data_IF_966014750379
#
_entry.id   IF_966014750379
#
_cell.length_a   1.000
_cell.length_b   1.000
_cell.length_c   1.000
_cell.angle_alpha   90.00
_cell.angle_beta   90.00
_cell.angle_gamma   90.00
#
_symmetry.space_group_name_H-M   'P 1'
#
loop_
_entity.id
_entity.type
_entity.pdbx_description
1 polymer ?
#
# COMPACT_ATOMS: atom_id res chain seq x y z
N UNK A 1 -24.07 -1.44 47.89
CA UNK A 1 -24.72 -0.32 47.00
C UNK A 1 -23.66 0.95 46.52
N UNK A 2 -22.48 1.50 47.35
CA UNK A 2 -21.87 2.37 46.89
C UNK A 2 -20.49 2.14 45.71
N UNK A 3 -19.99 0.39 46.13
CA UNK A 3 -19.19 -0.20 45.43
C UNK A 3 -18.86 -0.30 43.41
N UNK A 4 -21.06 -0.80 43.33
CA UNK A 4 -21.33 -1.27 41.95
C UNK A 4 -21.45 0.36 41.82
N UNK A 5 -22.38 1.51 42.34
CA UNK A 5 -21.87 2.85 41.84
C UNK A 5 -21.36 3.51 41.32
N UNK A 6 -20.11 3.03 41.89
CA UNK A 6 -18.49 3.40 41.48
C UNK A 6 -18.13 2.89 40.11
N UNK A 7 -17.96 1.36 40.45
CA UNK A 7 -17.64 0.92 39.33
C UNK A 7 -18.66 1.44 38.05
N UNK A 8 -20.17 1.25 37.69
CA UNK A 8 -20.99 1.81 36.73
C UNK A 8 -20.47 3.02 36.51
N UNK A 9 -20.03 3.78 36.97
CA UNK A 9 -19.66 5.61 36.52
C UNK A 9 -17.85 5.50 36.11
N UNK A 10 -17.12 4.64 36.50
CA UNK A 10 -16.16 4.44 35.54
C UNK A 10 -16.32 4.10 34.41
N UNK A 11 -16.75 2.99 34.16
CA UNK A 11 -16.92 1.98 33.13
C UNK A 11 -17.85 3.55 31.75
N UNK A 12 -18.79 4.05 32.75
CA UNK A 12 -19.66 4.86 31.47
C UNK A 12 -18.55 6.00 31.34
N UNK A 13 -17.87 6.37 31.90
CA UNK A 13 -16.61 7.64 31.23
C UNK A 13 -15.45 7.09 30.54
N UNK A 14 -15.15 5.49 31.23
CA UNK A 14 -14.62 5.01 29.64
C UNK A 14 -14.94 5.04 28.41
N UNK A 15 -16.11 4.38 28.67
CA UNK A 15 -17.02 4.53 27.38
C UNK A 15 -16.71 5.97 26.17
N UNK A 16 -17.17 7.10 27.33
CA UNK A 16 -17.30 8.17 26.76
C UNK A 16 -16.20 8.90 25.67
N UNK A 17 -14.81 8.44 27.04
CA UNK A 17 -13.29 8.88 26.44
C UNK A 17 -13.13 7.83 24.87
N UNK A 18 -13.52 6.76 25.07
CA UNK A 18 -13.90 5.49 23.54
C UNK A 18 -14.39 6.06 22.23
N UNK A 19 -15.64 6.52 22.55
CA UNK A 19 -16.17 7.88 21.19
C UNK A 19 -15.74 9.12 21.15
N UNK A 20 -14.68 9.39 22.03
CA UNK A 20 -13.94 10.73 21.74
C UNK A 20 -12.72 10.46 20.80
N UNK A 21 -12.39 8.75 21.19
CA UNK A 21 -10.97 8.71 20.15
C UNK A 21 -12.00 8.52 19.07
N UNK A 22 -12.91 7.28 18.77
CA UNK A 22 -13.29 6.96 17.89
C UNK A 22 -13.78 8.25 16.82
N UNK A 23 -14.46 9.35 17.29
CA UNK A 23 -14.55 10.45 16.49
C UNK A 23 -13.36 10.91 16.04
N UNK A 24 -12.22 11.49 17.02
CA UNK A 24 -11.08 11.68 16.35
C UNK A 24 -10.78 10.60 15.25
N UNK A 25 -10.55 9.57 15.06
CA UNK A 25 -9.90 8.55 14.30
C UNK A 25 -10.89 8.83 13.04
N UNK A 26 -12.23 8.82 13.08
CA UNK A 26 -12.85 9.34 11.72
C UNK A 26 -12.46 10.21 11.44
N UNK A 27 -12.41 11.19 12.00
CA UNK A 27 -11.68 12.80 11.45
C UNK A 27 -10.25 12.52 10.75
N UNK A 28 -9.31 11.40 11.48
CA UNK A 28 -8.22 11.22 10.11
C UNK A 28 -8.44 10.32 9.37
N UNK A 29 -9.61 9.65 9.36
CA UNK A 29 -9.39 8.27 8.24
C UNK A 29 -10.93 7.91 8.73
N UNK A 30 -11.93 8.32 7.24
CA UNK A 30 -13.21 7.48 7.04
C UNK A 30 -13.44 5.89 7.66
N UNK A 31 -12.44 5.00 6.62
CA UNK A 31 -12.10 3.53 7.48
C UNK A 31 -12.55 3.32 9.06
N UNK A 32 -11.95 4.47 9.75
CA UNK A 32 -12.14 4.04 11.25
C UNK A 32 -13.94 4.23 11.62
N UNK A 33 -14.39 4.35 11.12
CA UNK A 33 -15.71 4.17 11.38
C UNK A 33 -16.34 2.75 12.02
N UNK A 34 -15.25 1.86 11.14
CA UNK A 34 -15.73 0.62 11.72
C UNK A 34 -15.46 0.67 13.20
N UNK A 35 -14.89 1.31 13.84
CA UNK A 35 -14.86 1.52 15.18
C UNK A 35 -16.00 1.32 16.09
N UNK A 36 -17.01 1.83 15.80
CA UNK A 36 -18.44 1.41 16.05
C UNK A 36 -18.39 0.03 16.76
N UNK A 37 -18.11 -0.84 15.79
CA UNK A 37 -18.43 -2.44 16.04
C UNK A 37 -18.01 -2.34 17.48
N UNK A 38 -16.32 -2.69 17.85
CA UNK A 38 -15.97 -2.36 19.55
C UNK A 38 -16.49 -1.74 20.18
N UNK A 39 -16.94 -0.78 19.98
CA UNK A 39 -18.24 0.08 21.00
C UNK A 39 -19.28 -1.01 21.34
N UNK A 40 -20.21 -1.25 19.66
CA UNK A 40 -21.24 -2.38 20.24
C UNK A 40 -21.20 -3.08 21.10
N UNK A 41 -20.06 -4.20 20.90
CA UNK A 41 -19.43 -5.10 21.55
C UNK A 41 -18.98 -5.02 22.80
N UNK A 42 -18.69 -3.70 23.14
CA UNK A 42 -18.22 -3.53 24.39
C UNK A 42 -19.30 -2.96 25.26
N UNK A 43 -20.44 -2.11 24.76
CA UNK A 43 -21.78 -1.88 25.39
C UNK A 43 -22.41 -3.16 25.97
N UNK A 44 -23.06 -4.50 24.81
CA UNK A 44 -23.33 -5.59 24.73
C UNK A 44 -22.87 -6.26 26.13
N UNK A 45 -21.18 -6.22 26.31
CA UNK A 45 -20.51 -7.05 27.20
C UNK A 45 -21.25 -6.39 28.42
N UNK A 46 -21.28 -5.26 28.55
CA UNK A 46 -21.57 -4.38 29.80
C UNK A 46 -23.01 -4.68 30.17
N UNK A 47 -23.78 -5.38 29.90
CA UNK A 47 -24.94 -5.90 30.48
C UNK A 47 -26.26 -4.94 29.72
N UNK A 48 -27.65 -5.36 29.30
CA UNK A 48 -28.47 -5.31 28.39
C UNK A 48 -29.06 -3.63 29.36
N UNK A 49 -28.96 -3.78 30.36
CA UNK A 49 -29.51 -2.42 31.53
C UNK A 49 -28.86 -0.62 30.44
N UNK A 50 -30.15 -0.02 29.89
CA UNK A 50 -29.99 1.26 29.17
C UNK A 50 -28.80 1.46 28.07
N UNK A 51 -28.75 -0.22 27.61
CA UNK A 51 -27.60 -0.66 26.37
C UNK A 51 -27.43 0.71 25.30
N UNK A 52 -29.15 0.70 24.79
CA UNK A 52 -29.24 1.52 23.54
C UNK A 52 -28.76 3.27 24.30
N UNK A 53 -28.93 3.37 24.74
CA UNK A 53 -28.90 5.00 25.65
C UNK A 53 -27.38 4.96 25.40
N UNK A 54 -26.58 4.09 26.13
CA UNK A 54 -24.90 4.14 26.63
C UNK A 54 -24.60 4.06 24.99
N UNK A 55 -24.92 3.39 23.78
CA UNK A 55 -24.44 3.29 22.84
C UNK A 55 -25.11 4.39 21.81
N UNK A 56 -26.15 5.01 22.22
CA UNK A 56 -26.48 6.07 21.39
C UNK A 56 -25.95 7.44 22.03
N UNK A 57 -25.35 7.16 23.17
CA UNK A 57 -24.48 8.69 24.06
C UNK A 57 -23.06 8.64 23.13
N UNK A 58 -22.68 7.52 23.12
CA UNK A 58 -21.03 7.19 22.87
C UNK A 58 -21.42 7.37 21.61
N UNK A 59 -22.53 7.48 19.87
CA UNK A 59 -22.07 7.54 19.23
C UNK A 59 -22.26 9.00 18.60
N UNK A 60 -23.01 9.83 20.03
CA UNK A 60 -23.25 11.32 19.85
C UNK A 60 -22.53 11.63 20.17
N UNK A 61 -21.35 11.43 20.99
CA UNK A 61 -20.30 11.97 21.36
C UNK A 61 -18.70 12.01 20.36
N UNK A 62 -18.94 10.37 20.22
CA UNK A 62 -17.53 10.41 18.60
C UNK A 62 -18.65 11.06 17.35
N UNK A 63 -19.91 11.45 17.20
CA UNK A 63 -20.40 12.69 15.82
C UNK A 63 -19.59 14.11 16.31
N UNK A 64 -20.15 13.96 17.59
CA UNK A 64 -19.59 15.22 18.44
C UNK A 64 -18.59 16.30 18.11
N UNK A 65 -17.66 14.96 17.98
CA UNK A 65 -16.32 15.30 18.30
C UNK A 65 -15.59 15.34 16.84
N UNK A 66 -16.30 14.48 16.01
CA UNK A 66 -15.39 14.47 14.33
C UNK A 66 -16.27 15.86 14.15
N UNK A 67 -17.82 16.21 14.10
CA UNK A 67 -18.13 17.98 13.63
C UNK A 67 -16.92 18.95 14.12
N UNK A 68 -17.05 18.93 15.42
CA UNK A 68 -15.89 20.06 16.13
C UNK A 68 -14.60 19.75 15.62
N UNK A 69 -14.09 18.56 15.09
CA UNK A 69 -12.56 18.71 14.94
C UNK A 69 -12.45 18.55 13.36
N UNK A 70 -13.65 18.27 12.78
CA UNK A 70 -14.14 18.58 11.33
C UNK A 70 -14.97 19.27 11.12
N UNK A 71 -14.52 20.54 11.39
CA UNK A 71 -16.45 21.44 10.49
C UNK A 71 -16.50 21.69 9.31
N UNK A 72 -15.25 21.82 8.34
CA UNK A 72 -15.51 21.79 6.83
C UNK A 72 -16.22 20.48 6.15
N UNK A 73 -16.18 19.11 6.88
CA UNK A 73 -16.66 17.81 6.45
C UNK A 73 -18.49 18.01 6.64
N UNK A 74 -18.78 18.66 7.33
CA UNK A 74 -20.22 19.35 7.47
C UNK A 74 -20.46 20.48 7.12
N UNK A 75 -19.66 21.54 6.58
CA UNK A 75 -19.99 22.77 6.38
C UNK A 75 -19.81 23.13 4.94
N UNK A 76 -19.12 22.34 4.15
CA UNK A 76 -18.62 22.42 2.88
C UNK A 76 -19.61 22.25 1.61
N UNK A 77 -20.00 22.73 0.93
CA UNK A 77 -21.36 22.63 0.24
C UNK A 77 -20.96 22.78 -1.18
N UNK A 78 -20.22 23.50 -1.47
CA UNK A 78 -19.29 23.36 -2.85
C UNK A 78 -20.00 22.84 -4.00
N UNK A 79 -19.31 21.37 -3.92
CA UNK A 79 -19.11 20.41 -4.75
C UNK A 79 -20.35 19.69 -5.15
N UNK A 80 -20.50 19.00 -6.13
CA UNK A 80 -21.85 17.98 -6.34
C UNK A 80 -21.48 16.48 -6.12
N UNK A 81 -22.60 16.01 -4.94
CA UNK A 81 -22.67 14.93 -4.73
C UNK A 81 -23.93 13.81 -4.81
N UNK A 82 -23.98 13.62 -6.27
CA UNK A 82 -24.73 12.94 -6.20
C UNK A 82 -25.00 11.25 -5.56
N UNK A 83 -25.55 10.82 -4.89
CA UNK A 83 -25.97 9.54 -4.91
C UNK A 83 -26.62 8.63 -6.03
N UNK A 84 -26.28 7.49 -6.62
CA UNK A 84 -26.92 6.52 -7.12
C UNK A 84 -28.72 6.46 -6.77
N UNK A 85 -29.55 6.11 -7.40
CA UNK A 85 -30.87 5.99 -7.20
C UNK A 85 -30.76 4.76 -6.55
N UNK A 86 -31.65 4.44 -5.58
CA UNK A 86 -31.78 2.99 -4.86
C UNK A 86 -33.01 2.48 -5.33
N UNK A 87 -32.87 1.27 -6.07
CA UNK A 87 -34.26 0.45 -6.17
C UNK A 87 -34.31 -0.73 -4.85
N UNK A 88 -35.05 -0.71 -3.87
CA UNK A 88 -35.80 -1.28 -3.24
C UNK A 88 -36.90 -2.12 -3.05
N UNK A 89 -36.99 -2.67 -3.76
CA UNK A 89 -38.13 -3.71 -4.43
C UNK A 89 -39.26 -2.90 -5.02
N UNK A 90 -40.12 -1.93 -4.83
CA UNK A 90 -41.17 -1.29 -5.15
C UNK A 90 -40.58 0.54 -4.97
N UNK A 91 -40.07 0.63 -4.11
CA UNK A 91 -39.39 1.90 -3.64
C UNK A 91 -38.30 2.24 -3.94
N UNK A 92 -38.17 3.24 -5.32
CA UNK A 92 -37.71 3.91 -6.11
C UNK A 92 -37.03 5.31 -5.43
N UNK A 93 -35.71 5.04 -4.68
CA UNK A 93 -35.06 6.57 -4.09
C UNK A 93 -34.31 7.18 -4.95
N UNK A 94 -34.89 8.40 -5.44
CA UNK A 94 -34.18 9.03 -6.57
C UNK A 94 -33.13 9.39 -5.89
N UNK A 95 -31.81 9.67 -6.97
CA UNK A 95 -30.97 10.43 -7.28
C UNK A 95 -30.86 11.60 -6.29
N UNK A 96 -29.98 11.91 -5.32
CA UNK A 96 -30.02 13.33 -4.26
C UNK A 96 -28.79 13.58 -4.79
N UNK A 97 -28.03 14.67 -4.44
CA UNK A 97 -27.58 15.39 -4.86
C UNK A 97 -27.45 16.49 -3.32
N UNK A 98 -26.32 15.69 -2.80
CA UNK A 98 -26.16 16.56 -1.35
C UNK A 98 -25.24 17.37 -1.08
N UNK A 99 -24.50 18.21 -2.12
CA UNK A 99 -23.61 19.33 -2.44
C UNK A 99 -22.35 19.37 -1.53
N UNK A 100 -22.03 18.17 -1.14
CA UNK A 100 -21.12 18.11 -0.09
C UNK A 100 -19.58 17.65 -0.50
N UNK A 101 -18.98 18.12 -0.89
CA UNK A 101 -17.08 18.19 -1.12
C UNK A 101 -16.61 16.99 -0.69
N UNK A 102 -16.91 16.68 0.81
CA UNK A 102 -16.63 15.83 1.77
C UNK A 102 -17.16 14.34 1.06
N UNK A 103 -18.46 14.45 0.90
CA UNK A 103 -19.27 12.98 0.38
C UNK A 103 -18.67 13.16 -0.87
N UNK A 104 -18.67 13.62 -1.85
CA UNK A 104 -18.05 13.50 -3.18
C UNK A 104 -16.31 12.92 -3.10
N UNK A 105 -15.67 13.45 -1.99
CA UNK A 105 -14.53 13.13 -2.16
C UNK A 105 -14.31 11.54 -1.64
N UNK A 106 -15.21 11.25 -0.45
CA UNK A 106 -15.18 9.79 -0.05
C UNK A 106 -15.70 9.06 -1.52
N UNK A 107 -17.12 9.24 -2.35
CA UNK A 107 -17.48 8.17 -3.28
C UNK A 107 -16.41 8.66 -4.43
N UNK A 108 -15.22 9.50 -4.53
CA UNK A 108 -14.35 9.56 -5.59
C UNK A 108 -13.28 8.47 -4.91
N UNK A 109 -12.99 8.44 -3.71
CA UNK A 109 -11.82 7.29 -2.81
C UNK A 109 -12.51 6.48 -3.63
N UNK A 110 -13.49 5.78 -3.08
CA UNK A 110 -14.54 4.86 -2.86
C UNK A 110 -14.29 4.07 -3.85
N UNK A 111 -14.77 4.96 -5.98
CA UNK A 111 -14.49 4.47 -6.95
C UNK A 111 -13.04 4.17 -6.79
N UNK A 112 -12.41 4.51 -6.57
CA UNK A 112 -10.89 4.34 -6.63
C UNK A 112 -10.69 2.94 -6.35
N UNK A 113 -10.48 2.78 -4.52
CA UNK A 113 -10.29 1.47 -3.85
C UNK A 113 -10.80 0.43 -4.66
N UNK A 114 -12.27 0.52 -4.80
CA UNK A 114 -12.85 -0.38 -5.18
C UNK A 114 -12.87 -1.01 -7.20
N UNK A 115 -12.06 0.20 -7.72
CA UNK A 115 -11.90 -0.34 -8.83
C UNK A 115 -12.93 0.00 -10.01
N UNK A 116 -13.65 1.24 -9.76
CA UNK A 116 -14.61 1.93 -10.31
C UNK A 116 -14.38 2.85 -10.96
N UNK A 117 -12.52 3.17 -10.85
CA UNK A 117 -12.06 4.19 -11.10
C UNK A 117 -10.99 3.74 -12.39
N UNK A 118 -10.58 3.88 -13.47
CA UNK A 118 -9.35 3.08 -14.18
C UNK A 118 -8.30 4.12 -14.09
N UNK A 119 -7.19 4.09 -12.98
CA UNK A 119 -6.22 5.06 -12.92
C UNK A 119 -4.88 4.25 -13.05
N UNK A 120 -3.86 5.01 -13.92
CA UNK A 120 -2.68 3.87 -14.32
C UNK A 120 -2.16 3.28 -13.42
N UNK A 121 -2.27 4.33 -11.93
CA UNK A 121 -1.21 3.19 -11.01
C UNK A 121 -1.96 2.62 -10.10
N UNK A 122 -3.31 2.27 -10.02
CA UNK A 122 -4.26 1.06 -9.40
C UNK A 122 -4.49 0.04 -10.78
N UNK A 123 -3.61 -0.02 -11.94
CA UNK A 123 -3.45 -1.06 -12.60
C UNK A 123 -2.75 -2.21 -12.31
N UNK A 124 -1.73 -2.12 -11.13
CA UNK A 124 -0.45 -2.54 -11.06
C UNK A 124 -1.14 -3.99 -9.77
N UNK A 125 -2.60 -3.43 -9.54
CA UNK A 125 -3.55 -4.72 -8.54
C UNK A 125 -4.30 -5.38 -9.51
N UNK A 126 -4.41 -5.58 -10.89
CA UNK A 126 -5.26 -6.07 -11.74
C UNK A 126 -4.37 -7.35 -11.42
N UNK A 127 -5.48 -8.84 -11.87
CA UNK A 127 -5.38 -10.10 -11.63
C UNK A 127 -4.50 -10.29 -9.91
N UNK A 128 -4.72 -9.51 -9.29
CA UNK A 128 -4.19 -10.25 -7.67
C UNK A 128 -4.95 -10.31 -6.73
N UNK A 129 -4.89 -11.19 -5.95
CA UNK A 129 -5.97 -12.06 -5.30
C UNK A 129 -6.38 -11.24 -4.19
N UNK A 130 -8.13 -11.12 -4.19
CA UNK A 130 -8.18 -10.82 -2.50
C UNK A 130 -7.67 -11.04 -1.18
N UNK A 131 -7.39 -10.15 -0.39
CA UNK A 131 -6.96 -10.61 0.85
C UNK A 131 -5.32 -11.29 0.90
N UNK A 132 -5.17 -12.53 0.28
CA UNK A 132 -4.28 -13.12 -0.05
C UNK A 132 -2.49 -12.17 -0.60
N UNK A 133 -3.22 -10.56 -1.42
CA UNK A 133 -1.92 -10.38 -1.62
C UNK A 133 -1.74 -9.23 -0.28
N UNK A 134 -2.42 -8.88 0.61
CA UNK A 134 -2.12 -7.89 1.98
C UNK A 134 -1.19 -8.90 2.94
N UNK A 135 -1.57 -9.93 2.73
CA UNK A 135 -0.90 -11.01 3.80
C UNK A 135 0.63 -11.09 3.08
N UNK A 136 1.03 -11.76 1.69
CA UNK A 136 2.01 -11.52 1.27
C UNK A 136 2.67 -10.63 0.99
N UNK A 137 1.90 -9.00 0.89
CA UNK A 137 2.95 -8.07 1.52
C UNK A 137 3.55 -7.98 2.88
N UNK A 138 2.41 -8.04 3.60
CA UNK A 138 2.59 -8.03 4.88
C UNK A 138 3.99 -8.93 5.53
N UNK A 139 3.81 -10.26 4.95
CA UNK A 139 4.79 -11.11 5.36
C UNK A 139 6.42 -10.63 4.70
N UNK A 140 6.33 -10.21 3.04
CA UNK A 140 7.39 -10.48 2.60
C UNK A 140 8.21 -8.81 2.79
N UNK A 141 7.36 -8.28 3.07
CA UNK A 141 8.28 -6.70 3.47
C UNK A 141 7.32 -5.74 4.21
N UNK A 142 6.55 -5.86 5.15
CA UNK A 142 5.59 -5.57 5.77
C UNK A 142 6.34 -5.47 7.49
N UNK A 143 5.98 -6.79 8.25
CA UNK A 143 6.72 -7.14 9.35
C UNK A 143 7.95 -8.50 9.15
N UNK A 144 8.19 -8.41 7.67
CA UNK A 144 8.86 -9.46 7.42
C UNK A 144 8.31 -10.67 8.00
N UNK A 145 9.26 -12.19 7.69
CA UNK A 145 8.66 -13.08 7.86
C UNK A 145 8.47 -13.75 8.93
N UNK A 146 9.09 -13.33 10.37
CA UNK A 146 8.97 -14.40 11.89
C UNK A 146 8.33 -13.50 12.15
N UNK A 147 8.12 -12.33 12.22
CA UNK A 147 7.30 -11.36 13.08
C UNK A 147 5.66 -11.75 12.56
N UNK A 148 5.49 -11.67 11.12
CA UNK A 148 4.89 -11.26 10.27
C UNK A 148 4.03 -12.79 10.56
N UNK A 149 4.89 -14.62 10.54
CA UNK A 149 4.12 -15.24 10.88
C UNK A 149 3.87 -15.67 12.11
N UNK A 150 4.22 -15.26 12.77
CA UNK A 150 3.92 -15.21 14.76
C UNK A 150 2.57 -14.20 14.30
N UNK A 151 2.45 -13.03 13.80
CA UNK A 151 1.48 -12.28 14.01
C UNK A 151 0.31 -13.04 13.47
N UNK A 152 0.33 -13.69 12.26
CA UNK A 152 -0.92 -14.51 11.80
C UNK A 152 -0.70 -15.91 12.22
N UNK A 153 -0.12 -16.71 12.91
CA UNK A 153 -0.37 -17.06 13.96
C UNK A 153 -1.38 -17.04 14.96
N UNK A 154 -0.64 -15.72 15.63
CA UNK A 154 -1.20 -15.05 17.00
C UNK A 154 -2.80 -15.03 16.39
N UNK A 155 -3.21 -14.16 15.26
CA UNK A 155 -4.22 -14.23 15.02
C UNK A 155 -5.34 -14.99 14.97
N UNK A 156 -4.79 -16.40 14.20
CA UNK A 156 -5.87 -17.39 14.09
C UNK A 156 -5.98 -18.52 15.44
N UNK A 157 -4.39 -18.20 16.43
CA UNK A 157 -4.59 -18.83 18.09
C UNK A 157 -6.15 -17.68 18.88
N UNK A 158 -5.58 -16.66 18.49
CA UNK A 158 -7.22 -15.70 19.33
C UNK A 158 -8.64 -16.07 18.88
N UNK A 159 -8.89 -16.32 17.21
CA UNK A 159 -9.55 -16.59 16.79
C UNK A 159 -10.18 -18.06 17.11
N UNK A 160 -9.19 -18.85 17.36
CA UNK A 160 -9.48 -20.38 18.16
C UNK A 160 -10.25 -19.93 19.30
N UNK A 161 -9.16 -19.41 20.08
CA UNK A 161 -10.24 -19.44 21.89
C UNK A 161 -11.08 -18.57 22.06
N UNK A 162 -11.47 -17.93 21.22
CA UNK A 162 -12.84 -17.18 21.08
C UNK A 162 -13.81 -18.11 20.96
N UNK A 163 -13.26 -18.59 19.39
CA UNK A 163 -14.42 -19.63 19.09
C UNK A 163 -14.76 -21.12 19.84
N UNK A 164 -13.73 -21.73 20.86
CA UNK A 164 -13.63 -22.27 22.06
C UNK A 164 -14.35 -21.69 22.85
N UNK A 165 -14.56 -20.49 23.34
CA UNK A 165 -15.55 -20.17 24.64
C UNK A 165 -16.64 -19.89 23.92
N UNK A 166 -17.18 -19.52 22.90
CA UNK A 166 -18.31 -19.94 22.52
C UNK A 166 -19.01 -21.13 21.91
N UNK A 167 -17.90 -21.96 21.76
CA UNK A 167 -18.58 -23.68 21.17
C UNK A 167 -18.38 -24.37 22.41
N UNK A 168 -18.07 -23.94 23.51
CA UNK A 168 -18.41 -24.56 25.18
C UNK A 168 -19.97 -24.24 25.52
N UNK A 169 -20.82 -24.97 24.93
CA UNK A 169 -22.18 -24.96 25.06
C UNK A 169 -22.87 -24.58 26.54
N UNK A 170 -24.06 -24.14 26.78
CA UNK A 170 -24.29 -23.30 27.42
C UNK A 170 -24.90 -24.09 28.83
N UNK A 171 -24.05 -24.95 30.08
CA UNK A 171 -24.42 -25.38 30.95
C UNK A 171 -23.36 -25.04 32.52
N UNK A 172 -22.52 -23.76 32.13
CA UNK A 172 -22.06 -23.16 33.00
C UNK A 172 -23.04 -22.14 32.77
N UNK A 173 -24.01 -22.11 33.98
CA UNK A 173 -24.21 -20.75 35.00
C UNK A 173 -23.40 -20.04 34.98
N UNK A 174 -23.98 -18.84 34.12
CA UNK A 174 -23.20 -17.41 34.24
C UNK A 174 -23.07 -16.71 35.92
N UNK A 175 -22.25 -17.43 36.53
CA UNK A 175 -21.77 -16.73 37.74
C UNK A 175 -20.97 -15.59 37.31
N UNK A 176 -21.65 -14.50 37.83
CA UNK A 176 -20.87 -13.03 37.77
C UNK A 176 -19.62 -12.96 38.34
N UNK A 177 -19.00 -13.46 37.46
CA UNK A 177 -17.24 -12.75 37.40
C UNK A 177 -16.43 -13.42 36.31
N UNK A 178 -17.26 -12.62 34.98
CA UNK A 178 -16.37 -12.62 33.89
C UNK A 178 -14.90 -12.54 33.59
N UNK A 179 -14.25 -14.09 33.21
CA UNK A 179 -12.68 -13.52 33.19
C UNK A 179 -12.38 -12.51 32.45
N UNK A 180 -11.82 -11.49 32.54
CA UNK A 180 -11.08 -10.04 31.74
C UNK A 180 -11.11 -10.43 30.52
N UNK A 181 -10.22 -11.41 29.90
CA UNK A 181 -9.07 -11.99 28.97
C UNK A 181 -10.33 -12.50 27.97
N UNK A 182 -11.66 -13.23 27.92
CA UNK A 182 -12.19 -13.36 26.65
C UNK A 182 -12.94 -12.23 26.22
N UNK A 183 -12.94 -11.15 27.23
CA UNK A 183 -14.01 -10.18 26.62
C UNK A 183 -13.05 -9.08 26.04
N UNK A 184 -11.54 -8.94 26.18
CA UNK A 184 -10.36 -8.24 25.94
C UNK A 184 -10.98 -8.55 24.70
N UNK A 185 -10.19 -9.96 24.44
CA UNK A 185 -10.05 -10.51 22.79
C UNK A 185 -11.59 -10.37 21.93
N UNK A 186 -12.31 -10.40 22.27
CA UNK A 186 -13.64 -10.10 21.51
C UNK A 186 -13.76 -8.63 20.58
N UNK A 187 -13.73 -7.51 22.01
CA UNK A 187 -13.46 -6.10 21.95
C UNK A 187 -12.18 -5.86 20.23
N UNK A 188 -10.97 -6.51 20.54
CA UNK A 188 -9.88 -6.32 19.28
C UNK A 188 -10.47 -7.04 18.39
N UNK A 189 -11.37 -8.56 18.20
CA UNK A 189 -11.43 -9.44 17.29
C UNK A 189 -12.43 -8.20 16.49
N UNK A 190 -13.48 -7.42 17.34
CA UNK A 190 -14.42 -6.52 16.42
C UNK A 190 -13.91 -5.37 16.07
N UNK A 191 -12.75 -5.17 16.15
CA UNK A 191 -11.75 -4.39 15.08
C UNK A 191 -11.61 -4.96 13.86
N UNK A 192 -10.80 -6.06 14.20
CA UNK A 192 -9.47 -6.59 13.48
C UNK A 192 -10.47 -7.32 12.51
N UNK A 193 -11.47 -8.31 12.69
CA UNK A 193 -12.31 -8.57 11.68
C UNK A 193 -12.53 -8.37 10.92
N UNK A 194 -13.89 -7.40 11.29
CA UNK A 194 -14.64 -6.52 9.78
C UNK A 194 -13.57 -5.46 9.43
N UNK A 195 -12.38 -5.32 10.05
CA UNK A 195 -11.63 -4.11 9.05
C UNK A 195 -11.03 -4.73 8.04
N UNK A 196 -11.00 -6.19 8.62
CA UNK A 196 -9.88 -7.43 7.24
C UNK A 196 -10.89 -7.34 6.54
N UNK A 197 -11.90 -7.88 6.80
CA UNK A 197 -12.68 -7.92 5.93
C UNK A 197 -13.48 -7.31 4.47
N UNK A 198 -13.39 -6.10 5.45
CA UNK A 198 -13.45 -4.53 4.50
C UNK A 198 -12.27 -4.37 3.32
N UNK A 199 -11.62 -4.36 4.10
CA UNK A 199 -10.29 -4.00 3.50
C UNK A 199 -9.61 -4.53 2.32
N UNK A 200 -9.87 -6.13 2.89
CA UNK A 200 -9.26 -7.07 1.99
C UNK A 200 -9.43 -7.66 0.97
N UNK A 201 -10.79 -7.28 0.75
CA UNK A 201 -11.71 -7.21 -0.93
C UNK A 201 -11.50 -6.18 -1.66
N UNK A 202 -10.99 -4.93 -1.29
CA UNK A 202 -10.63 -3.57 -2.26
C UNK A 202 -9.78 -4.51 -3.38
N UNK A 203 -9.57 -3.33 -4.55
CA UNK A 203 -9.32 -3.43 -5.62
C UNK A 203 -7.83 -3.21 -5.46
N UNK A 204 -8.05 -1.90 -4.99
CA UNK A 204 -6.65 -1.20 -4.57
C UNK A 204 -6.19 -1.69 -2.82
N UNK A 205 -4.95 -2.54 -3.40
CA UNK A 205 -3.99 -2.95 -2.67
C UNK A 205 -2.88 -2.34 -1.73
N UNK A 206 -3.12 -0.67 -1.49
CA UNK A 206 -1.89 -0.04 -1.07
C UNK A 206 -1.27 -1.26 0.51
N UNK A 207 0.19 -1.47 0.50
CA UNK A 207 0.10 -1.42 2.15
C UNK A 207 -0.10 -1.29 2.94
N UNK A 208 -0.18 -0.08 3.29
CA UNK A 208 -0.31 0.80 3.73
C UNK A 208 -2.00 1.05 4.72
N UNK A 209 -2.63 0.48 3.81
CA UNK A 209 -4.05 -0.06 4.09
C UNK A 209 -4.43 -1.35 5.56
N UNK A 210 -2.89 -1.97 5.62
CA UNK A 210 -3.24 -2.81 6.82
C UNK A 210 -2.67 -1.97 7.82
N UNK A 211 -1.78 -1.01 7.98
CA UNK A 211 -1.38 -0.05 9.11
C UNK A 211 -2.18 -0.37 9.92
N UNK A 212 -3.55 -0.30 10.34
CA UNK A 212 -3.98 -0.02 11.58
C UNK A 212 -4.97 -1.81 11.82
N UNK A 213 -4.20 -2.66 11.27
CA UNK A 213 -3.94 -3.73 11.93
C UNK A 213 -2.86 -4.63 12.54
N UNK A 214 -1.63 -3.94 12.05
CA UNK A 214 -0.17 -4.19 12.37
C UNK A 214 -0.25 -4.30 13.92
N UNK A 215 -0.50 -3.45 14.75
CA UNK A 215 -0.60 -3.43 15.81
C UNK A 215 -1.36 -4.18 16.74
N UNK A 216 -2.27 -4.61 16.73
CA UNK A 216 -3.16 -5.55 17.08
C UNK A 216 -2.64 -7.43 16.84
N UNK A 217 -2.23 -7.23 15.41
CA UNK A 217 -1.44 -8.56 14.97
C UNK A 217 -0.21 -8.79 16.04
N UNK A 218 0.50 -7.87 16.46
CA UNK A 218 1.74 -7.45 16.71
C UNK A 218 1.55 -8.62 18.34
N UNK A 219 0.14 -7.54 19.13
CA UNK A 219 -0.43 -7.99 20.14
C UNK A 219 -1.43 -9.72 20.40
N UNK A 220 -1.68 -10.14 19.13
CA UNK A 220 -2.29 -10.83 19.18
C UNK A 220 -0.79 -12.25 19.04
N UNK A 221 0.20 -12.07 18.01
CA UNK A 221 1.60 -12.74 18.29
C UNK A 221 2.23 -13.01 19.80
N UNK A 222 2.10 -11.70 20.53
CA UNK A 222 2.91 -11.52 21.68
C UNK A 222 2.23 -12.71 22.19
N UNK A 223 0.54 -12.39 22.56
CA UNK A 223 -0.35 -13.30 23.35
C UNK A 223 0.13 -14.62 23.42
N UNK A 224 0.06 -15.13 22.06
CA UNK A 224 0.32 -16.59 21.50
C UNK A 224 1.72 -16.97 22.22
N UNK A 225 2.88 -16.36 21.73
CA UNK A 225 4.29 -16.82 22.10
C UNK A 225 4.06 -16.97 23.70
N UNK A 226 3.79 -15.79 24.33
CA UNK A 226 3.63 -15.81 26.45
C UNK A 226 3.15 -16.87 26.89
N UNK A 227 1.58 -17.14 25.81
CA UNK A 227 0.76 -18.38 26.66
C UNK A 227 1.42 -19.88 26.46
N UNK A 228 2.01 -19.63 25.29
CA UNK A 228 2.95 -21.03 24.93
C UNK A 228 4.10 -21.56 25.87
N UNK A 229 4.83 -20.73 26.63
CA UNK A 229 5.57 -20.74 28.21
C UNK A 229 5.85 -22.36 28.66
N UNK A 230 4.26 -21.82 29.25
CA UNK A 230 3.99 -23.41 30.17
C UNK A 230 3.62 -24.22 29.71
N UNK A 231 3.41 -24.77 28.37
CA UNK A 231 3.21 -25.74 27.64
C UNK A 231 4.91 -26.37 26.67
N UNK A 232 5.31 -25.63 26.33
CA UNK A 232 6.52 -26.00 25.41
C UNK A 232 7.70 -25.48 26.28
N UNK A 233 7.62 -25.43 27.66
CA UNK A 233 8.95 -24.96 28.29
C UNK A 233 9.62 -23.48 28.40
N UNK A 234 9.53 -22.32 29.52
CA UNK A 234 10.39 -21.20 29.39
C UNK A 234 11.52 -20.77 28.73
N UNK A 235 12.46 -21.63 28.66
CA UNK A 235 13.88 -21.83 27.88
C UNK A 235 13.40 -21.65 26.52
N UNK A 236 12.71 -22.52 25.83
CA UNK A 236 12.97 -22.73 24.56
C UNK A 236 11.93 -21.72 24.03
N UNK A 237 10.89 -21.19 24.55
CA UNK A 237 9.90 -20.08 23.80
C UNK A 237 10.90 -18.81 24.25
N UNK A 238 11.55 -18.59 25.31
CA UNK A 238 12.15 -17.80 25.79
C UNK A 238 13.46 -17.30 24.22
N UNK A 239 13.68 -18.02 23.62
CA UNK A 239 14.66 -18.55 22.31
C UNK A 239 14.13 -17.78 21.38
N UNK A 240 12.54 -18.47 21.35
CA UNK A 240 11.92 -18.56 20.36
C UNK A 240 11.52 -16.61 20.22
N UNK A 241 11.40 -16.80 21.09
CA UNK A 241 10.58 -15.10 21.64
C UNK A 241 12.10 -13.61 21.45
N UNK A 242 13.07 -14.11 21.37
CA UNK A 242 14.57 -13.47 21.37
C UNK A 242 14.72 -13.70 19.69
N UNK A 243 14.27 -15.00 19.07
CA UNK A 243 14.74 -14.71 17.85
C UNK A 243 13.23 -14.04 17.12
N UNK A 244 12.70 -14.01 17.20
CA UNK A 244 11.74 -13.20 16.56
C UNK A 244 11.62 -11.51 17.13
N UNK A 245 12.44 -11.46 17.89
CA UNK A 245 12.75 -9.50 18.23
C UNK A 245 13.84 -9.42 17.57
N UNK A 246 14.76 -10.28 17.64
CA UNK A 246 16.30 -9.84 17.25
C UNK A 246 15.99 -9.43 15.66
N UNK A 247 15.18 -10.44 15.01
CA UNK A 247 15.20 -10.73 13.31
C UNK A 247 14.49 -9.36 13.00
N UNK A 248 13.64 -9.38 13.87
CA UNK A 248 12.53 -8.08 13.51
C UNK A 248 13.68 -7.13 13.52
N UNK A 249 14.38 -6.15 14.40
CA UNK A 249 15.08 -5.70 14.50
C UNK A 249 16.13 -5.23 13.89
N UNK A 250 16.55 -6.63 13.32
CA UNK A 250 17.46 -6.84 12.32
C UNK A 250 17.31 -6.43 10.86
N UNK A 251 16.11 -6.49 10.63
CA UNK A 251 15.03 -6.05 9.56
C UNK A 251 14.98 -4.60 9.37
N UNK A 252 14.45 -3.96 10.75
CA UNK A 252 13.45 -2.38 11.14
C UNK A 252 15.28 -1.74 10.40
N UNK A 253 16.37 -2.38 10.75
CA UNK A 253 17.55 -1.71 11.16
C UNK A 253 17.93 -1.26 9.57
N UNK A 254 18.15 -2.83 9.06
CA UNK A 254 18.21 -2.63 7.64
C UNK A 254 17.73 -1.77 6.65
N UNK A 255 16.69 -1.56 7.48
CA UNK A 255 15.43 -0.32 6.58
C UNK A 255 15.74 0.93 6.68
N UNK A 256 16.12 0.85 8.07
CA UNK A 256 17.03 2.66 8.39
C UNK A 256 18.13 2.51 8.02
N UNK A 257 18.79 1.81 7.95
CA UNK A 257 19.96 2.03 6.88
C UNK A 257 20.34 2.24 5.90
N UNK A 258 19.29 2.08 4.80
CA UNK A 258 18.87 2.57 3.53
C UNK A 258 18.62 4.10 3.36
N UNK A 259 18.57 4.68 3.96
CA UNK A 259 18.62 6.13 4.30
C UNK A 259 20.28 6.79 4.47
N UNK A 260 21.15 5.60 4.43
CA UNK A 260 22.86 5.84 4.58
C UNK A 260 23.33 5.81 3.46
N UNK A 261 22.61 5.44 2.31
CA UNK A 261 22.95 5.63 0.89
C UNK A 261 22.20 6.72 0.55
N UNK A 262 22.74 7.19 -0.73
CA UNK A 262 22.20 7.97 -1.95
C UNK A 262 20.96 7.74 -2.41
N UNK A 263 20.15 9.25 -2.65
CA UNK A 263 18.61 8.60 -3.30
C UNK A 263 19.29 8.29 -4.97
N UNK A 264 18.71 7.43 -5.53
CA UNK A 264 18.85 6.76 -6.70
C UNK A 264 18.79 8.20 -7.53
N UNK A 265 17.65 8.96 -7.56
CA UNK A 265 17.31 10.11 -8.23
C UNK A 265 18.32 11.13 -8.25
N UNK A 266 18.80 10.95 -7.14
CA UNK A 266 19.73 12.18 -6.93
C UNK A 266 21.14 11.98 -7.82
N UNK A 267 21.64 10.38 -7.70
CA UNK A 267 22.97 9.83 -8.03
C UNK A 267 22.71 10.15 -10.03
N UNK A 268 21.54 10.01 -10.23
CA UNK A 268 21.28 9.77 -11.51
C UNK A 268 21.33 11.42 -11.93
N UNK A 269 20.76 12.47 -11.33
CA UNK A 269 20.47 13.93 -11.30
C UNK A 269 21.92 14.42 -11.59
N UNK A 270 22.93 13.90 -10.27
CA UNK A 270 24.16 14.27 -10.68
C UNK A 270 25.24 13.57 -11.99
N UNK A 271 24.50 12.48 -12.33
CA UNK A 271 25.25 12.16 -13.52
C UNK A 271 24.32 12.49 -14.64
N UNK A 272 23.72 12.71 -15.09
CA UNK A 272 22.89 13.84 -15.82
C UNK A 272 23.67 14.94 -16.46
N UNK A 273 23.90 15.88 -15.04
CA UNK A 273 24.10 17.01 -15.19
C UNK A 273 25.91 17.12 -15.38
N UNK A 274 26.09 15.90 -14.97
CA UNK A 274 28.57 15.77 -15.20
C UNK A 274 28.17 15.33 -16.79
N UNK A 275 27.18 14.71 -17.36
CA UNK A 275 27.70 13.67 -18.55
C UNK A 275 26.65 14.27 -19.82
N UNK A 276 25.70 14.75 -19.87
CA UNK A 276 24.62 15.54 -20.88
C UNK A 276 24.28 16.78 -20.97
N UNK A 277 24.76 17.62 -22.04
CA UNK A 277 24.90 19.25 -22.61
C UNK A 277 23.48 19.55 -22.04
N UNK A 278 23.76 20.50 -21.43
CA UNK A 278 22.19 21.51 -21.50
C UNK A 278 21.45 21.51 -22.85
N UNK A 279 20.29 21.27 -23.12
CA UNK A 279 19.32 21.29 -23.91
C UNK A 279 18.90 19.94 -24.73
N UNK A 280 19.57 19.28 -24.42
CA UNK A 280 19.08 17.59 -25.19
C UNK A 280 18.05 17.46 -24.42
N UNK A 281 17.26 16.68 -25.09
CA UNK A 281 15.70 16.48 -24.87
C UNK A 281 16.19 14.41 -24.27
N UNK A 282 15.74 14.57 -23.45
CA UNK A 282 15.63 13.43 -22.27
C UNK A 282 14.11 12.93 -22.03
N UNK A 283 13.63 11.97 -22.10
CA UNK A 283 12.82 11.03 -21.99
C UNK A 283 12.37 10.31 -20.88
N UNK A 284 11.01 10.91 -20.32
CA UNK A 284 10.68 10.05 -18.98
C UNK A 284 9.52 9.22 -19.40
N UNK A 285 9.03 8.05 -18.46
CA UNK A 285 7.72 6.87 -18.21
C UNK A 285 6.98 8.01 -17.68
N UNK A 286 5.56 7.67 -18.27
CA UNK A 286 4.18 7.96 -17.62
C UNK A 286 3.84 8.04 -15.92
N UNK A 287 3.38 9.04 -15.90
CA UNK A 287 3.53 8.98 -14.48
C UNK A 287 4.40 8.85 -13.26
N UNK A 288 5.48 8.54 -13.82
CA UNK A 288 7.00 8.63 -12.92
C UNK A 288 7.73 10.03 -12.85
N UNK A 289 8.26 10.56 -11.67
CA UNK A 289 8.86 11.50 -12.09
C UNK A 289 9.98 11.89 -12.99
N UNK A 290 10.57 13.05 -13.77
CA UNK A 290 11.64 13.19 -14.67
C UNK A 290 12.81 13.60 -14.27
N UNK A 291 13.74 13.00 -14.88
CA UNK A 291 15.28 13.30 -14.06
C UNK A 291 15.62 14.58 -15.32
N UNK A 292 16.62 15.53 -14.95
CA UNK A 292 17.61 15.25 -13.49
C UNK A 292 16.43 16.31 -12.48
N UNK A 293 16.57 16.27 -11.22
CA UNK A 293 16.10 16.84 -10.23
C UNK A 293 17.04 18.04 -10.35
N UNK A 294 16.38 19.27 -10.02
CA UNK A 294 16.83 20.78 -9.17
C UNK A 294 17.91 20.73 -8.00
N UNK A 295 18.67 21.47 -8.17
CA UNK A 295 20.11 20.42 -7.03
C UNK A 295 21.29 21.14 -7.13
N UNK A 296 22.02 21.58 -6.08
CA UNK A 296 23.33 22.35 -6.17
C UNK A 296 24.43 20.56 -6.03
N UNK A 297 24.55 21.22 -7.47
CA UNK A 297 26.30 20.44 -7.98
C UNK A 297 27.34 21.73 -8.04
N UNK A 298 27.95 21.32 -7.35
CA UNK A 298 29.43 21.74 -7.22
C UNK A 298 29.69 23.37 -6.99
N UNK A 299 28.51 23.89 -5.74
CA UNK A 299 28.72 25.12 -5.51
C UNK A 299 27.24 25.98 -6.28
N UNK A 300 26.74 25.54 -7.65
CA UNK A 300 25.89 26.21 -8.53
C UNK A 300 24.81 25.35 -8.65
N UNK A 301 23.77 26.47 -8.78
CA UNK A 301 22.64 25.64 -8.65
C UNK A 301 22.28 25.27 -10.32
N UNK A 302 21.64 23.95 -10.28
CA UNK A 302 21.47 23.56 -11.70
C UNK A 302 19.90 23.35 -11.66
N UNK A 303 18.83 23.12 -12.55
CA UNK A 303 17.82 23.48 -12.90
C UNK A 303 17.11 22.16 -13.82
N UNK A 304 16.16 21.48 -13.28
CA UNK A 304 15.78 20.32 -14.02
C UNK A 304 15.87 21.52 -15.54
N UNK A 305 14.99 22.20 -15.85
CA UNK A 305 14.53 22.91 -17.06
C UNK A 305 15.53 23.29 -17.73
N UNK A 306 16.88 22.76 -17.44
CA UNK A 306 18.07 22.85 -18.38
C UNK A 306 17.80 21.95 -19.21
N UNK A 307 17.17 20.84 -19.69
CA UNK A 307 16.99 19.74 -20.27
C UNK A 307 15.38 19.64 -20.46
N UNK A 308 14.94 19.64 -21.44
CA UNK A 308 13.58 19.46 -22.53
C UNK A 308 13.75 18.27 -21.79
N UNK A 309 12.31 17.59 -21.13
CA UNK A 309 11.23 16.72 -21.07
C UNK A 309 10.68 16.16 -22.18
N UNK A 310 10.58 15.50 -22.64
CA UNK A 310 8.97 14.50 -22.76
C UNK A 310 8.42 12.85 -22.55
N UNK A 311 7.32 12.91 -22.06
CA UNK A 311 6.60 11.70 -21.09
C UNK A 311 6.28 10.81 -22.66
N UNK A 312 7.13 9.57 -22.08
CA UNK A 312 5.94 8.07 -22.78
C UNK A 312 4.71 7.73 -22.33
N UNK A 313 3.98 7.83 -22.98
CA UNK A 313 2.28 7.03 -22.50
C UNK A 313 2.17 6.38 -22.72
N UNK A 314 3.32 4.99 -22.06
CA UNK A 314 2.97 3.72 -22.08
C UNK A 314 1.50 2.69 -21.39
N UNK A 315 1.37 3.85 -20.18
CA UNK A 315 0.11 3.77 -19.48
C UNK A 315 -0.97 3.76 -19.78
N UNK A 316 -1.25 5.01 -20.86
CA UNK A 316 -2.70 5.37 -21.20
C UNK A 316 -3.30 6.31 -20.64
N UNK A 317 -4.66 6.60 -20.58
CA UNK A 317 -5.12 7.81 -19.90
C UNK A 317 -6.08 6.47 -19.15
N UNK A 318 -7.14 7.62 -18.25
CA UNK A 318 -8.05 6.87 -17.93
C UNK A 318 -9.27 5.94 -18.52
N UNK A 319 -9.53 4.58 -18.35
CA UNK A 319 -10.33 3.74 -19.47
C UNK A 319 -9.81 3.70 -20.56
N UNK A 320 -9.03 3.93 -21.04
CA UNK A 320 -7.83 3.84 -22.41
C UNK A 320 -7.00 2.62 -22.57
N UNK A 321 -7.41 2.31 -23.54
CA UNK A 321 -6.36 1.25 -24.34
C UNK A 321 -5.22 1.44 -24.93
N UNK A 322 -4.31 0.65 -25.58
CA UNK A 322 -3.27 1.10 -26.09
C UNK A 322 -3.66 0.57 -27.91
N UNK A 323 -3.09 1.84 -28.66
CA UNK A 323 -3.37 1.83 -30.14
C UNK A 323 -2.18 2.14 -30.86
N UNK A 324 -2.12 2.09 -32.42
CA UNK A 324 -1.71 2.11 -32.95
C UNK A 324 -0.60 3.50 -33.08
N UNK A 325 -1.23 4.32 -33.22
CA UNK A 325 -1.31 6.23 -33.01
C UNK A 325 -0.31 6.24 -31.77
N UNK A 326 -0.88 5.72 -30.34
CA UNK A 326 0.26 6.15 -29.35
C UNK A 326 1.36 5.63 -29.48
N UNK A 327 1.47 4.23 -30.06
CA UNK A 327 2.81 3.44 -30.22
C UNK A 327 3.37 4.33 -31.05
N UNK A 328 3.17 4.79 -32.78
CA UNK A 328 4.00 5.86 -33.45
C UNK A 328 4.81 6.92 -32.70
N UNK A 329 3.36 7.78 -31.69
CA UNK A 329 3.92 8.80 -30.98
C UNK A 329 5.14 8.29 -29.95
N UNK A 330 5.27 6.85 -29.41
CA UNK A 330 6.21 7.20 -28.37
C UNK A 330 7.55 6.56 -29.37
N UNK A 331 7.01 5.87 -30.31
CA UNK A 331 8.30 5.64 -31.27
C UNK A 331 9.09 6.91 -31.70
N UNK A 332 8.28 7.83 -32.08
CA UNK A 332 8.55 8.97 -32.74
C UNK A 332 9.57 9.96 -31.26
N UNK A 333 8.88 9.91 -30.27
CA UNK A 333 9.95 10.52 -29.19
C UNK A 333 10.79 10.26 -29.16
N UNK A 334 10.96 8.44 -29.51
CA UNK A 334 12.35 7.46 -29.02
C UNK A 334 13.41 8.11 -30.38
N UNK A 335 12.85 8.48 -31.45
CA UNK A 335 13.80 8.62 -32.41
C UNK A 335 14.35 10.02 -32.45
N UNK A 336 13.44 10.89 -31.98
CA UNK A 336 14.45 12.18 -31.56
C UNK A 336 15.29 12.73 -30.80
N UNK A 337 14.68 11.61 -29.25
CA UNK A 337 15.59 11.91 -28.23
C UNK A 337 16.75 11.34 -28.09
N UNK A 338 17.86 11.82 -27.49
CA UNK A 338 19.33 11.54 -27.28
C UNK A 338 19.34 9.95 -26.07
N UNK A 339 18.26 10.68 -24.91
CA UNK A 339 18.18 9.98 -23.49
C UNK A 339 16.81 9.43 -23.10
N UNK A 340 16.99 8.79 -22.50
CA UNK A 340 15.47 7.86 -21.78
C UNK A 340 15.83 7.46 -20.26
N UNK A 341 14.85 7.89 -19.48
CA UNK A 341 14.81 7.48 -18.15
C UNK A 341 14.35 6.96 -17.58
N UNK A 342 14.34 5.97 -17.27
CA UNK A 342 13.77 4.70 -16.60
C UNK A 342 13.77 4.47 -14.83
N UNK A 343 12.67 5.26 -14.50
CA UNK A 343 12.71 5.56 -13.23
C UNK A 343 12.58 4.89 -11.75
N UNK A 344 11.43 3.60 -12.35
CA UNK A 344 10.87 3.00 -11.68
C UNK A 344 10.00 1.53 -12.44
N UNK A 345 10.07 0.75 -11.61
CA UNK A 345 9.20 -0.57 -12.56
C UNK A 345 7.76 0.08 -11.87
N UNK A 346 7.40 1.45 -12.45
CA UNK A 346 6.06 1.97 -12.21
C UNK A 346 5.08 1.56 -13.79
N UNK A 347 5.93 1.65 -15.16
CA UNK A 347 5.62 1.02 -16.06
C UNK A 347 5.35 -0.42 -16.13
N UNK A 348 6.99 -0.86 -16.29
CA UNK A 348 7.22 -2.17 -16.73
C UNK A 348 6.88 -3.41 -15.91
N UNK A 349 6.49 -2.84 -14.83
CA UNK A 349 6.01 -4.06 -13.45
C UNK A 349 4.19 -3.90 -14.05
N UNK A 350 3.53 -3.33 -14.82
CA UNK A 350 2.32 -3.33 -15.14
C UNK A 350 2.09 -3.93 -16.54
N UNK A 351 2.19 -3.10 -17.48
CA UNK A 351 2.23 -2.96 -18.96
C UNK A 351 2.36 -4.33 -19.36
N UNK A 352 3.22 -4.87 -19.59
CA UNK A 352 3.78 -6.71 -20.08
C UNK A 352 2.80 -7.19 -19.17
N UNK A 353 2.23 -7.15 -17.99
CA UNK A 353 1.31 -7.82 -17.46
C UNK A 353 0.29 -8.54 -18.25
N UNK A 354 -0.29 -6.75 -18.71
CA UNK A 354 -2.07 -6.59 -18.91
C UNK A 354 -1.78 -6.80 -20.54
N UNK A 355 -1.85 -7.98 -20.88
CA UNK A 355 -1.01 -7.86 -22.46
C UNK A 355 -2.79 -8.00 -23.17
N UNK A 356 -3.95 -8.46 -22.85
CA UNK A 356 -5.00 -7.81 -23.10
C UNK A 356 -5.60 -6.47 -23.23
N UNK A 357 -5.10 -5.06 -22.08
CA UNK A 357 -5.15 -3.89 -22.73
C UNK A 357 -4.13 -3.25 -23.58
N UNK A 358 -2.76 -3.66 -23.00
CA UNK A 358 -1.63 -3.37 -24.15
C UNK A 358 -0.68 -4.53 -24.97
N UNK A 359 -1.68 -4.53 -25.92
CA UNK A 359 -0.96 -5.73 -27.05
C UNK A 359 0.16 -5.02 -28.01
N UNK A 360 0.35 -3.60 -27.79
CA UNK A 360 1.51 -3.38 -28.70
C UNK A 360 2.61 -2.62 -27.75
N UNK A 361 2.11 -2.38 -26.19
CA UNK A 361 2.86 -1.42 -25.22
C UNK A 361 3.74 -2.54 -24.45
N UNK A 362 2.98 -3.69 -24.03
CA UNK A 362 3.99 -4.91 -23.86
C UNK A 362 4.93 -5.48 -24.45
N UNK A 363 5.25 -5.14 -25.38
CA UNK A 363 6.51 -5.59 -26.46
C UNK A 363 7.75 -4.38 -26.06
N UNK A 364 7.17 -3.23 -25.54
CA UNK A 364 8.70 -2.01 -25.51
C UNK A 364 9.52 -1.97 -24.45
N UNK A 365 8.92 -2.71 -23.69
CA UNK A 365 10.27 -3.08 -22.22
C UNK A 365 11.56 -4.32 -22.62
N UNK A 366 10.56 -5.42 -23.41
CA UNK A 366 11.73 -6.10 -23.40
C UNK A 366 12.56 -5.68 -24.62
N UNK A 367 11.70 -5.04 -25.47
CA UNK A 367 12.79 -4.63 -26.75
C UNK A 367 13.69 -3.58 -26.59
N UNK A 368 13.68 -2.75 -25.40
CA UNK A 368 14.54 -1.82 -24.70
C UNK A 368 15.61 -2.64 -23.92
N UNK A 369 14.95 -3.22 -23.02
CA UNK A 369 16.56 -4.14 -22.22
C UNK A 369 17.27 -4.86 -23.10
N UNK A 370 16.46 -5.44 -24.49
CA UNK A 370 17.42 -6.08 -25.66
C UNK A 370 18.03 -5.35 -26.16
N UNK A 371 18.17 -4.31 -25.85
CA UNK A 371 18.98 -2.73 -26.95
C UNK A 371 18.42 -2.95 -28.19
N UNK A 372 17.15 -3.29 -28.42
CA UNK A 372 16.58 -3.46 -29.89
C UNK A 372 16.44 -1.91 -30.64
N UNK A 373 15.87 -1.22 -29.42
CA UNK A 373 15.40 0.00 -29.97
C UNK A 373 16.45 0.76 -30.20
N UNK A 374 17.89 0.32 -30.24
CA UNK A 374 18.96 1.15 -30.78
C UNK A 374 18.95 1.79 -29.37
N UNK A 375 19.30 1.74 -28.31
CA UNK A 375 19.08 2.86 -26.67
C UNK A 375 20.44 1.50 -25.70
N UNK A 376 20.88 1.81 -25.34
CA UNK A 376 21.76 1.22 -24.67
C UNK A 376 21.71 1.58 -22.89
N UNK A 377 21.71 0.83 -21.92
CA UNK A 377 22.08 1.69 -20.91
C UNK A 377 23.24 2.24 -19.81
N UNK A 378 23.81 3.08 -19.93
CA UNK A 378 24.88 4.07 -19.54
C UNK A 378 24.96 4.48 -17.79
N UNK A 379 24.32 4.17 -17.49
CA UNK A 379 24.03 4.16 -16.02
C UNK A 379 22.98 3.40 -15.23
N UNK A 380 23.28 3.18 -14.07
CA UNK A 380 22.33 2.32 -13.24
C UNK A 380 22.52 2.44 -11.37
N UNK A 381 21.25 2.92 -11.22
CA UNK A 381 21.50 3.48 -9.81
C UNK A 381 20.12 2.98 -8.70
N UNK A 382 20.46 1.63 -7.58
CA UNK A 382 19.66 1.54 -6.79
C UNK A 382 20.33 1.80 -5.68
N UNK A 383 19.14 1.41 -4.51
CA UNK A 383 19.45 1.55 -2.59
C UNK A 383 18.63 0.36 -2.31
N UNK A 384 19.09 -0.47 -1.56
CA UNK A 384 18.01 -1.32 -0.57
C UNK A 384 18.53 -1.31 0.64
N UNK A 385 16.98 -2.05 1.06
CA UNK A 385 18.08 -2.35 2.73
C UNK A 385 18.65 -3.51 2.90
N UNK A 386 20.09 -2.46 3.86
CA UNK A 386 21.08 -3.62 3.93
C UNK A 386 21.74 -3.44 5.26
N UNK A 387 22.41 -4.48 5.71
CA UNK A 387 22.67 -4.51 7.07
C UNK A 387 24.22 -5.64 7.00
N UNK A 388 24.92 -4.96 7.59
CA UNK A 388 26.72 -5.73 7.56
C UNK A 388 26.88 -5.87 5.79
N UNK A 389 26.42 -5.22 5.02
CA UNK A 389 26.44 -5.57 3.84
C UNK A 389 25.74 -6.61 2.73
N UNK A 390 24.75 -7.15 3.88
CA UNK A 390 23.72 -7.96 3.49
C UNK A 390 22.44 -7.52 3.18
N UNK A 391 21.80 -7.58 1.66
CA UNK A 391 20.97 -6.61 1.22
C UNK A 391 19.36 -7.24 1.64
N UNK A 392 18.35 -6.82 1.58
CA UNK A 392 17.12 -7.37 1.15
C UNK A 392 16.32 -6.61 -0.42
N UNK A 393 16.78 -7.49 -1.37
CA UNK A 393 16.37 -6.70 -2.76
C UNK A 393 15.09 -7.52 -3.38
N UNK A 394 14.41 -6.47 -4.10
CA UNK A 394 12.91 -6.87 -4.70
C UNK A 394 13.33 -7.64 -5.74
N UNK A 395 12.45 -8.77 -6.34
CA UNK A 395 12.12 -8.43 -7.67
C UNK A 395 11.15 -8.17 -8.46
N UNK A 396 12.16 -7.32 -9.54
CA UNK A 396 11.40 -6.34 -10.11
C UNK A 396 10.91 -6.78 -11.26
N UNK A 397 11.63 -8.14 -11.57
CA UNK A 397 11.61 -8.45 -13.44
C UNK A 397 10.63 -9.75 -13.57
N UNK A 398 10.77 -10.58 -12.24
CA UNK A 398 10.03 -11.73 -12.49
C UNK A 398 8.54 -11.78 -12.75
N UNK A 399 7.89 -10.60 -12.20
CA UNK A 399 6.50 -10.63 -11.95
C UNK A 399 6.12 -10.38 -13.10
N UNK A 400 6.65 -9.13 -13.67
CA UNK A 400 6.46 -8.88 -15.26
C UNK A 400 6.90 -9.78 -16.46
N UNK A 401 7.88 -10.98 -15.74
CA UNK A 401 8.36 -11.94 -17.39
C UNK A 401 9.13 -11.06 -17.60
N UNK A 402 9.91 -9.98 -17.71
CA UNK A 402 10.96 -9.56 -18.48
C UNK A 402 12.42 -9.96 -18.02
N UNK A 403 13.47 -9.55 -18.76
CA UNK A 403 14.82 -9.88 -18.54
C UNK A 403 15.59 -8.68 -18.53
N UNK A 404 16.46 -8.05 -17.21
CA UNK A 404 16.80 -6.84 -17.36
C UNK A 404 17.73 -6.68 -18.51
N UNK A 405 18.59 -5.39 -18.83
CA UNK A 405 19.18 -5.69 -19.90
C UNK A 405 20.98 -6.09 -18.75
N UNK A 406 21.80 -6.20 -19.49
CA UNK A 406 23.39 -7.09 -19.29
C UNK A 406 23.80 -5.69 -18.38
N UNK A 407 23.99 -4.67 -18.79
CA UNK A 407 24.34 -4.28 -17.11
C UNK A 407 23.50 -3.88 -16.20
N UNK A 408 22.18 -3.84 -16.02
CA UNK A 408 21.32 -4.28 -14.74
C UNK A 408 21.54 -5.72 -14.63
N UNK A 409 21.68 -6.71 -15.02
CA UNK A 409 22.00 -7.77 -14.56
C UNK A 409 22.93 -7.99 -14.01
N UNK A 410 24.30 -7.26 -14.53
CA UNK A 410 25.79 -7.29 -13.83
C UNK A 410 25.88 -6.51 -12.64
N UNK A 411 24.75 -5.25 -12.76
CA UNK A 411 24.85 -4.36 -11.55
C UNK A 411 24.26 -5.33 -10.49
N UNK A 412 23.12 -5.49 -10.81
CA UNK A 412 22.43 -6.27 -9.41
C UNK A 412 23.00 -7.57 -8.93
N UNK A 413 23.95 -7.81 -9.38
CA UNK A 413 24.66 -9.14 -9.03
C UNK A 413 25.58 -9.08 -8.26
N UNK A 414 26.49 -7.73 -8.09
CA UNK A 414 27.12 -6.77 -7.06
C UNK A 414 27.15 -6.77 -5.60
N UNK A 415 25.39 -7.14 -5.64
CA UNK A 415 25.06 -7.54 -4.01
C UNK A 415 24.49 -8.49 -3.73
N UNK A 416 24.86 -8.74 -2.45
CA UNK A 416 25.13 -10.06 -1.36
C UNK A 416 23.70 -10.07 -0.73
N UNK A 417 23.35 -11.05 -0.88
CA UNK A 417 21.64 -10.56 0.13
C UNK A 417 20.35 -11.68 -0.48
N UNK A 418 19.36 -11.51 0.56
CA UNK A 418 18.10 -12.51 -0.10
C UNK A 418 17.60 -11.57 -0.84
N UNK A 419 16.67 -11.97 -2.12
CA UNK A 419 15.66 -11.85 -2.40
C UNK A 419 14.73 -11.76 -2.02
N UNK A 420 13.75 -11.19 -1.99
CA UNK A 420 12.22 -10.90 -0.90
C UNK A 420 10.85 -11.60 -2.06
N UNK A 421 11.09 -11.69 -3.25
CA UNK A 421 10.49 -11.54 -4.42
C UNK A 421 9.41 -10.63 -4.72
N UNK A 422 8.70 -10.39 -5.51
CA UNK A 422 7.76 -9.26 -5.70
C UNK A 422 7.23 -8.39 -5.10
N UNK A 423 7.62 -7.25 -5.04
CA UNK A 423 7.25 -6.27 -4.44
C UNK A 423 6.01 -5.27 -4.77
N UNK A 424 5.66 -4.72 -3.93
CA UNK A 424 4.75 -3.43 -4.27
C UNK A 424 5.01 -2.41 -4.51
N UNK A 425 4.76 -1.80 -5.66
CA UNK A 425 4.99 -0.55 -6.72
C UNK A 425 4.83 0.28 -5.94
N UNK A 426 4.17 0.60 -4.80
CA UNK A 426 3.94 1.82 -3.90
C UNK A 426 4.96 2.23 -2.74
N UNK A 427 5.60 0.87 -2.76
CA UNK A 427 6.82 1.40 -1.92
C UNK A 427 7.85 1.10 -2.40
N UNK A 428 8.47 0.59 -3.43
CA UNK A 428 10.03 0.76 -4.09
C UNK A 428 9.61 2.30 -5.00
N UNK A 429 9.30 2.50 -5.77
CA UNK A 429 9.06 3.83 -6.45
C UNK A 429 9.60 4.82 -5.97
N UNK A 430 9.59 5.04 -4.88
CA UNK A 430 9.89 5.98 -4.18
C UNK A 430 10.78 6.50 -3.48
N UNK A 431 11.05 5.36 -2.90
CA UNK A 431 12.09 5.22 -1.73
C UNK A 431 13.32 4.27 -2.42
N UNK A 432 13.06 3.71 -3.19
CA UNK A 432 14.51 2.50 -2.97
C UNK A 432 13.80 1.94 -5.14
N UNK A 433 13.85 2.95 -6.14
CA UNK A 433 13.84 2.39 -7.13
C UNK A 433 15.02 1.58 -7.84
N UNK A 434 14.65 1.49 -9.15
CA UNK A 434 16.23 0.90 -10.05
C UNK A 434 15.98 2.16 -11.07
N UNK A 435 16.95 2.85 -11.38
CA UNK A 435 16.91 3.98 -11.53
C UNK A 435 18.59 3.12 -12.96
N UNK A 436 17.57 3.24 -14.32
CA UNK A 436 18.05 3.35 -15.58
C UNK A 436 18.34 4.69 -16.07
N UNK A 437 19.22 5.02 -16.68
CA UNK A 437 19.43 5.86 -18.09
C UNK A 437 19.94 5.25 -19.16
N UNK A 438 19.11 5.00 -20.53
CA UNK A 438 19.76 4.38 -21.60
C UNK A 438 19.96 5.44 -22.68
N UNK A 439 20.60 5.69 -23.38
CA UNK A 439 21.58 6.39 -24.47
C UNK A 439 21.36 5.80 -25.86
N UNK A 440 20.62 6.77 -26.70
CA UNK A 440 20.21 6.16 -28.02
C UNK A 440 21.64 6.27 -28.72
N UNK A 441 22.35 5.31 -28.65
CA UNK A 441 23.42 4.86 -29.92
C UNK A 441 23.21 4.65 -31.18
N UNK A 442 22.31 4.28 -31.66
CA UNK A 442 22.06 3.69 -33.10
C UNK A 442 20.98 4.20 -33.65
N UNK A 443 20.02 5.61 -33.00
CA UNK A 443 19.18 6.52 -33.88
C UNK A 443 18.49 5.80 -34.46
N UNK A 444 17.99 4.85 -34.78
CA UNK A 444 16.87 4.28 -34.97
C UNK A 444 15.59 5.26 -35.57
N UNK A 445 15.05 5.25 -36.88
CA UNK A 445 14.02 5.61 -37.07
C UNK A 445 12.51 5.22 -36.37
N UNK A 446 11.48 5.91 -36.00
CA UNK A 446 10.41 5.37 -35.72
C UNK A 446 10.13 4.24 -36.47
N UNK A 447 9.95 4.27 -37.67
CA UNK A 447 9.90 3.16 -38.71
C UNK A 447 10.88 1.63 -38.60
N UNK A 448 11.75 1.71 -38.39
CA UNK A 448 12.84 1.33 -37.74
C UNK A 448 12.56 0.18 -37.08
N UNK A 449 12.18 1.08 -35.91
CA UNK A 449 11.90 0.55 -34.34
C UNK A 449 10.46 -0.40 -34.29
N UNK A 450 9.06 0.42 -35.62
CA UNK A 450 7.88 -0.46 -35.45
C UNK A 450 8.15 -1.48 -36.00
N UNK A 451 9.08 -1.87 -36.91
CA UNK A 451 9.02 -3.08 -37.54
C UNK A 451 9.38 -4.26 -36.78
N UNK A 452 9.80 -4.32 -35.42
CA UNK A 452 10.16 -4.94 -34.22
C UNK A 452 8.90 -5.30 -33.47
N UNK A 453 7.77 -4.01 -33.80
CA UNK A 453 6.40 -4.82 -32.67
C UNK A 453 5.61 -5.57 -33.44
N UNK A 454 4.91 -6.91 -32.95
CA UNK A 454 3.62 -7.79 -33.68
C UNK A 454 2.68 -6.23 -33.43
N UNK A 455 1.90 -6.07 -34.69
CA UNK A 455 0.70 -5.19 -34.82
C UNK A 455 -0.45 -6.32 -35.25
N UNK A 456 0.06 -7.44 -34.84
CA UNK A 456 -1.55 -8.26 -35.26
C UNK A 456 -2.13 -8.63 -34.33
N UNK A 457 -1.78 -8.77 -32.70
CA UNK A 457 -1.98 -9.30 -31.85
C UNK A 457 -3.04 -8.78 -30.70
#
# INVERSE_FOLDING_TARGET
>A
AAGRKAVGRKVDRNLLVAAVFVGLAVGAKVSAVMLILPLIVTVGLGGREKWVWRLGTAVLVAALTFILTNPFAVLDFGCEAISPALFLGSITIPALDWKSCYLENIFTQGAMVNGGADLGFTRQYANTWPYFYFIEMQLRWGMGWLLGLAAVAGFVWVCVQVARYFWALPFVEAEQGMSTAPNALLILLAWTIPFFLVTGVLYVKFMRYLLPLTPFLMLYAAAMLWSLRERVGRVVMGVVIVVVVVATAVYAMAFVNLYSTEHPWMAASKWVYANIPAGTLILSEQWDDYLPATMMVDGELRERAEYPNQELTWLTGADEFDDVEKLTANLQLLAEAEYLTVMSNRVYGVVPRLSERYPLSSQYHQLLFDGKLGYEPVFVNTRMPNILGFNFYPDSFGWPRLRPSSLVADYLTTFRGINGGRFDESFTVYDQPLVTIYKNSEKLTAAEMELLFDLQN
#
